data_IF_985842764246
#
_entry.id   IF_985842764246
#
_cell.length_a   1.000
_cell.length_b   1.000
_cell.length_c   1.000
_cell.angle_alpha   90.00
_cell.angle_beta   90.00
_cell.angle_gamma   90.00
#
_symmetry.space_group_name_H-M   'P 1'
#
loop_
_entity.id
_entity.type
_entity.pdbx_description
1 polymer ?
#
# COMPACT_ATOMS: atom_id res chain seq x y z
N UNK A 1 1.51 30.28 -21.85
CA UNK A 1 0.70 29.84 -20.64
C UNK A 1 2.02 29.03 -19.83
N UNK A 2 2.64 30.42 -18.55
CA UNK A 2 4.15 30.61 -18.11
C UNK A 2 3.92 30.60 -16.70
N UNK A 3 2.29 30.84 -16.49
CA UNK A 3 1.88 31.36 -14.95
C UNK A 3 1.79 30.16 -14.40
N UNK A 4 1.41 29.26 -14.53
CA UNK A 4 0.85 27.91 -13.63
C UNK A 4 2.38 27.43 -12.79
N UNK A 5 3.38 27.26 -13.40
CA UNK A 5 4.62 26.70 -12.97
C UNK A 5 4.98 27.93 -11.89
N UNK A 6 4.34 28.61 -11.64
CA UNK A 6 4.87 29.70 -10.36
C UNK A 6 3.62 30.24 -9.18
N UNK A 7 2.32 28.95 -9.21
CA UNK A 7 1.62 28.56 -8.13
C UNK A 7 1.94 28.13 -7.24
N UNK A 8 2.39 28.80 -5.96
CA UNK A 8 2.59 28.13 -4.81
C UNK A 8 1.41 27.45 -4.51
N UNK A 9 1.58 25.95 -4.27
CA UNK A 9 0.43 25.53 -4.06
C UNK A 9 0.10 25.66 -2.54
N UNK A 10 -1.37 26.20 -2.26
CA UNK A 10 -1.45 26.25 -0.79
C UNK A 10 -1.55 24.66 0.02
N UNK A 11 -0.56 24.53 1.17
CA UNK A 11 -0.34 23.69 2.22
C UNK A 11 -1.13 24.05 3.01
N UNK A 12 -1.78 23.05 3.64
CA UNK A 12 -3.02 23.09 5.19
C UNK A 12 -1.79 22.43 5.76
N UNK A 13 -1.58 22.98 6.75
CA UNK A 13 -0.93 22.55 8.57
C UNK A 13 -1.53 21.86 8.89
N UNK A 14 -1.42 20.47 9.53
CA UNK A 14 -2.64 19.92 10.59
C UNK A 14 -1.31 19.81 12.07
N UNK A 15 -1.98 20.67 13.06
CA UNK A 15 -1.46 20.60 14.23
C UNK A 15 -1.03 19.40 14.84
N UNK A 16 -0.07 18.49 15.45
CA UNK A 16 0.20 17.41 16.21
C UNK A 16 -1.13 17.54 17.02
N UNK A 17 -1.36 16.31 17.75
CA UNK A 17 -2.80 15.84 18.34
C UNK A 17 -2.15 16.18 19.50
N UNK A 18 -2.67 16.59 20.95
CA UNK A 18 -2.51 16.74 22.13
C UNK A 18 -2.38 15.13 22.41
N UNK A 19 -1.87 14.49 23.54
CA UNK A 19 -2.15 13.47 23.94
C UNK A 19 -3.12 12.99 24.76
N UNK A 20 -4.01 13.75 25.22
CA UNK A 20 -4.94 13.88 25.98
C UNK A 20 -6.54 14.20 25.04
N UNK A 21 -6.16 14.17 23.56
CA UNK A 21 -7.35 14.17 22.61
C UNK A 21 -7.03 12.82 21.79
N UNK A 22 -6.82 11.57 22.47
CA UNK A 22 -6.83 10.28 21.59
C UNK A 22 -7.91 9.59 21.67
N UNK A 23 -8.97 10.58 21.17
CA UNK A 23 -10.60 9.71 21.13
C UNK A 23 -10.48 9.42 19.62
N UNK A 24 -10.65 8.56 19.32
CA UNK A 24 -10.61 6.95 18.70
C UNK A 24 -12.21 8.45 17.57
N UNK A 25 -11.82 9.17 16.70
CA UNK A 25 -12.60 9.56 15.82
C UNK A 25 -12.07 9.14 14.26
N UNK A 26 -13.16 8.91 13.17
CA UNK A 26 -12.56 8.41 12.07
C UNK A 26 -11.99 9.28 11.23
N UNK A 27 -12.10 10.96 11.64
CA UNK A 27 -11.26 12.06 11.09
C UNK A 27 -9.56 12.15 11.77
N UNK A 28 -9.51 11.54 13.08
CA UNK A 28 -8.13 11.37 13.95
C UNK A 28 -7.49 10.37 12.99
N UNK A 29 -7.93 9.13 13.08
CA UNK A 29 -7.42 7.83 12.61
C UNK A 29 -6.71 7.89 11.54
N UNK A 30 -7.48 8.68 10.19
CA UNK A 30 -7.27 9.17 8.68
C UNK A 30 -6.17 9.93 8.60
N UNK A 31 -5.64 10.76 9.45
CA UNK A 31 -4.70 11.87 9.64
C UNK A 31 -3.06 11.09 10.95
N UNK A 32 -3.33 10.69 11.50
CA UNK A 32 -2.76 10.66 13.00
C UNK A 32 -3.39 8.48 12.90
N UNK A 33 -2.77 7.60 12.18
CA UNK A 33 -2.82 6.05 12.02
C UNK A 33 -1.84 5.92 13.57
N UNK A 34 -2.13 4.87 14.21
CA UNK A 34 -1.29 4.04 15.43
C UNK A 34 -0.26 3.50 14.64
N UNK A 35 0.36 4.38 15.92
CA UNK A 35 1.87 3.75 15.70
C UNK A 35 2.00 2.11 15.09
N UNK A 36 1.96 1.04 15.71
CA UNK A 36 1.78 -0.01 15.47
C UNK A 36 1.50 -0.58 14.02
N UNK A 37 0.16 0.23 13.51
CA UNK A 37 -0.18 0.02 12.40
C UNK A 37 1.48 0.98 10.99
N UNK A 38 1.49 1.88 11.38
CA UNK A 38 2.79 2.42 10.71
C UNK A 38 4.40 1.62 10.64
N UNK A 39 4.17 1.20 11.54
CA UNK A 39 5.40 0.17 11.62
C UNK A 39 5.10 -1.27 10.90
N UNK A 40 4.01 -1.59 11.15
CA UNK A 40 3.51 -2.64 10.10
C UNK A 40 4.15 -2.27 8.41
N UNK A 41 3.20 -1.27 8.10
CA UNK A 41 3.28 -0.85 6.84
C UNK A 41 4.91 -0.24 6.38
N UNK A 42 5.79 -0.07 7.39
CA UNK A 42 7.61 0.45 7.23
C UNK A 42 8.02 -0.92 7.34
N UNK A 43 7.46 -2.40 8.23
CA UNK A 43 8.64 -3.56 7.76
C UNK A 43 7.99 -4.27 6.51
N UNK A 44 7.07 -3.79 5.81
CA UNK A 44 6.57 -4.17 4.26
C UNK A 44 7.26 -4.17 3.55
N UNK A 45 7.37 -2.39 3.47
CA UNK A 45 8.22 -1.74 2.39
C UNK A 45 9.61 -2.21 2.31
N UNK A 46 10.28 -2.34 4.04
CA UNK A 46 11.65 -2.91 3.61
C UNK A 46 11.38 -4.58 3.41
N UNK A 47 10.74 -5.45 3.53
CA UNK A 47 10.61 -6.68 3.00
C UNK A 47 10.42 -6.97 1.62
N UNK A 48 9.75 -5.62 0.53
CA UNK A 48 9.60 -5.54 -0.55
C UNK A 48 10.74 -4.90 -1.27
N UNK A 49 11.45 -4.44 -0.65
CA UNK A 49 13.02 -4.11 -1.00
C UNK A 49 13.73 -5.02 -1.28
N UNK A 50 14.21 -4.97 -2.96
CA UNK A 50 15.06 -6.12 -3.24
C UNK A 50 14.28 -7.61 -3.17
N UNK A 51 13.16 -7.56 -3.19
CA UNK A 51 12.68 -9.08 -2.76
C UNK A 51 13.11 -9.37 -1.40
N UNK A 52 13.41 -9.06 -0.37
CA UNK A 52 13.92 -9.68 0.51
C UNK A 52 12.86 -10.98 1.36
N UNK A 53 11.66 -10.68 1.52
CA UNK A 53 10.84 -11.37 2.49
C UNK A 53 9.43 -11.13 1.77
N UNK A 54 9.38 -11.62 0.48
CA UNK A 54 8.03 -11.59 -0.36
C UNK A 54 6.65 -11.91 0.42
N UNK A 55 6.82 -13.04 1.09
CA UNK A 55 6.14 -13.94 1.86
C UNK A 55 5.67 -13.34 3.00
N UNK A 56 6.36 -13.03 3.24
CA UNK A 56 5.95 -11.91 5.00
C UNK A 56 5.35 -10.84 4.80
N UNK A 57 5.72 -9.75 3.79
CA UNK A 57 5.27 -8.82 3.40
C UNK A 57 3.56 -9.13 2.85
N UNK A 58 3.52 -10.65 2.27
CA UNK A 58 2.14 -10.62 1.82
C UNK A 58 0.92 -11.15 3.19
N UNK A 59 1.93 -11.66 4.29
CA UNK A 59 1.09 -11.95 5.53
C UNK A 59 0.95 -10.77 6.13
N UNK A 60 1.83 -9.75 6.54
CA UNK A 60 1.23 -8.50 6.77
C UNK A 60 0.19 -7.48 6.02
N UNK A 61 0.29 -7.73 4.83
CA UNK A 61 -0.69 -6.82 3.90
C UNK A 61 -2.01 -7.64 4.32
N UNK A 62 -2.09 -8.73 4.01
CA UNK A 62 -3.38 -9.68 4.03
C UNK A 62 -4.12 -9.56 5.86
N UNK A 63 -2.89 -9.40 6.57
CA UNK A 63 -2.94 -9.36 8.10
C UNK A 63 -4.36 -7.85 8.05
N UNK A 64 -3.48 -6.65 7.77
CA UNK A 64 -3.80 -5.04 7.61
C UNK A 64 -4.82 -4.84 6.87
N UNK A 65 -5.35 -5.61 5.58
CA UNK A 65 -6.49 -5.63 4.92
C UNK A 65 -7.38 -6.27 5.86
N UNK A 66 -7.69 -7.65 6.33
CA UNK A 66 -8.32 -8.42 7.23
C UNK A 66 -8.81 -7.61 8.36
N UNK A 67 -8.29 -6.67 9.13
CA UNK A 67 -7.96 -6.21 10.42
C UNK A 67 -8.90 -4.55 9.93
N UNK A 68 -9.38 -3.85 8.79
CA UNK A 68 -9.63 -2.84 8.17
C UNK A 68 -8.66 -2.03 8.75
N UNK A 69 -7.60 -1.88 8.79
CA UNK A 69 -6.42 -0.91 9.69
C UNK A 69 -5.70 -0.48 8.84
N UNK A 70 -5.75 1.11 8.62
CA UNK A 70 -4.83 1.66 7.72
C UNK A 70 -4.67 1.38 5.84
N UNK A 71 -6.61 1.36 5.98
CA UNK A 71 -7.08 1.14 4.78
C UNK A 71 -6.73 2.50 3.82
N UNK A 72 -5.99 3.26 4.51
CA UNK A 72 -5.29 4.91 3.89
C UNK A 72 -4.23 4.78 3.39
N UNK A 73 -3.46 3.55 3.92
CA UNK A 73 -2.15 3.08 4.21
C UNK A 73 -1.66 2.10 2.98
N UNK A 74 -2.82 1.72 2.63
CA UNK A 74 -2.94 0.50 1.64
C UNK A 74 -3.82 0.87 0.17
N UNK A 75 -2.85 1.92 0.22
CA UNK A 75 -3.31 2.79 -1.14
C UNK A 75 -2.36 2.08 -2.56
N UNK A 76 -3.18 2.49 -3.66
CA UNK A 76 -2.57 2.01 -5.02
C UNK A 76 -1.14 1.90 -5.32
N UNK A 77 -0.56 2.55 -4.38
CA UNK A 77 0.90 2.74 -4.71
C UNK A 77 1.71 1.04 -3.69
N UNK A 78 0.96 0.99 -2.82
CA UNK A 78 0.88 -0.29 -2.11
C UNK A 78 0.78 -1.79 -3.17
N UNK A 79 -0.61 -1.24 -3.54
CA UNK A 79 -0.77 -2.99 -4.07
C UNK A 79 -0.27 -2.82 -5.42
N UNK A 80 0.62 -1.66 -6.36
CA UNK A 80 1.09 -1.81 -7.17
C UNK A 80 2.74 -2.25 -6.83
N UNK A 81 3.35 -1.76 -5.85
CA UNK A 81 4.56 -2.35 -5.41
C UNK A 81 4.56 -4.27 -5.17
N UNK A 82 3.23 -4.58 -4.52
CA UNK A 82 3.23 -6.11 -4.19
C UNK A 82 2.89 -6.83 -5.44
N UNK A 83 2.30 -5.81 -6.36
CA UNK A 83 2.16 -7.05 -7.77
C UNK A 83 3.32 -6.89 -8.48
N UNK A 84 3.95 -6.09 -8.91
CA UNK A 84 5.88 -5.40 -8.87
C UNK A 84 6.52 -7.26 -8.80
N UNK A 85 6.26 -6.92 -7.46
CA UNK A 85 6.67 -7.65 -6.40
C UNK A 85 6.49 -9.12 -6.72
N UNK A 86 5.15 -9.55 -7.01
CA UNK A 86 4.65 -11.08 -7.30
C UNK A 86 5.33 -11.08 -8.50
N UNK A 87 5.49 -10.25 -9.47
CA UNK A 87 6.14 -10.17 -10.82
C UNK A 87 7.28 -11.05 -10.90
N UNK A 88 8.09 -10.50 -10.10
CA UNK A 88 9.51 -10.61 -10.08
C UNK A 88 9.55 -11.72 -9.45
N UNK A 89 9.08 -12.12 -8.64
CA UNK A 89 8.94 -13.52 -7.70
C UNK A 89 9.41 -14.82 -8.76
N UNK A 90 8.08 -14.38 -9.63
CA UNK A 90 7.43 -15.36 -10.85
C UNK A 90 8.63 -15.24 -11.78
N UNK A 91 9.31 -14.48 -11.97
CA UNK A 91 10.30 -14.24 -13.02
C UNK A 91 11.84 -14.94 -12.76
N UNK A 92 12.04 -14.98 -11.26
CA UNK A 92 13.01 -15.28 -10.58
C UNK A 92 13.28 -17.15 -10.75
N UNK A 93 14.42 -17.41 -11.71
CA UNK A 93 14.77 -18.93 -12.46
C UNK A 93 14.91 -19.68 -10.78
N UNK A 94 14.89 -19.58 -10.05
CA UNK A 94 15.31 -20.48 -8.74
C UNK A 94 13.50 -20.79 -8.17
N UNK A 95 12.45 -19.96 -8.21
CA UNK A 95 11.89 -19.94 -7.76
C UNK A 95 10.90 -21.15 -8.48
N UNK A 96 10.20 -22.21 -7.67
CA UNK A 96 9.55 -23.49 -7.46
C UNK A 96 7.92 -23.35 -7.55
N UNK A 97 7.79 -21.99 -6.99
CA UNK A 97 6.18 -21.61 -7.09
C UNK A 97 5.53 -20.38 -7.95
N UNK A 98 6.26 -20.65 -9.35
CA UNK A 98 6.76 -19.61 -9.89
C UNK A 98 4.29 -19.20 -10.75
N UNK A 99 3.65 -20.27 -10.45
CA UNK A 99 2.54 -20.33 -10.50
C UNK A 99 1.87 -19.49 -9.42
N UNK A 100 1.84 -19.61 -7.96
CA UNK A 100 1.28 -19.07 -7.11
C UNK A 100 1.26 -17.82 -7.43
N UNK A 101 2.54 -17.57 -8.08
CA UNK A 101 2.93 -15.61 -7.26
C UNK A 101 2.19 -14.87 -8.63
N UNK A 102 2.20 -15.71 -9.54
CA UNK A 102 1.40 -15.46 -10.63
C UNK A 102 -0.32 -15.31 -10.97
N UNK A 103 -0.48 -16.21 -10.06
CA UNK A 103 -2.18 -16.27 -9.01
C UNK A 103 -2.48 -14.79 -8.29
N UNK A 104 -1.18 -15.05 -7.51
CA UNK A 104 -1.95 -13.74 -6.35
C UNK A 104 -0.87 -12.70 -6.69
N UNK A 105 -0.62 -12.16 -8.20
CA UNK A 105 -0.80 -10.79 -8.69
C UNK A 105 -1.61 -10.92 -9.85
N UNK A 106 -2.49 -11.32 -10.14
CA UNK A 106 -3.71 -11.83 -10.83
C UNK A 106 -4.71 -10.94 -9.68
N UNK A 107 -5.09 -11.93 -9.10
CA UNK A 107 -5.93 -12.05 -8.26
C UNK A 107 -5.77 -10.59 -7.51
N UNK A 108 -4.88 -9.71 -7.16
CA UNK A 108 -4.41 -8.28 -6.56
C UNK A 108 -5.08 -7.50 -7.22
N UNK A 109 -5.20 -7.58 -8.73
CA UNK A 109 -5.09 -6.57 -9.65
C UNK A 109 -6.78 -6.72 -10.26
N UNK A 110 -7.11 -8.13 -10.12
CA UNK A 110 -8.74 -8.28 -10.25
C UNK A 110 -9.68 -7.82 -9.09
N UNK A 111 -8.65 -7.55 -7.72
CA UNK A 111 -9.25 -7.16 -6.77
C UNK A 111 -9.52 -6.06 -6.39
N UNK A 112 -8.57 -4.94 -7.31
CA UNK A 112 -8.33 -3.51 -7.56
C UNK A 112 -9.37 -2.98 -8.64
N UNK A 113 -9.48 -3.82 -9.73
CA UNK A 113 -10.84 -3.86 -11.03
C UNK A 113 -11.71 -3.65 -10.69
N UNK A 114 -12.20 -4.87 -9.67
CA UNK A 114 -13.69 -4.80 -9.55
C UNK A 114 -14.36 -4.06 -8.13
N UNK A 115 -13.14 -2.99 -7.86
CA UNK A 115 -13.78 -2.23 -6.97
C UNK A 115 -14.07 -2.92 -5.86
N UNK A 116 -13.54 -4.02 -5.00
CA UNK A 116 -13.92 -4.53 -4.33
C UNK A 116 -13.39 -4.53 -2.72
N UNK A 117 -12.09 -4.04 -3.21
CA UNK A 117 -11.26 -2.81 -2.45
C UNK A 117 -11.54 -1.55 -2.51
N UNK A 118 -11.85 -0.62 -1.99
CA UNK A 118 -11.36 0.75 -1.97
C UNK A 118 -10.00 1.47 -2.93
N UNK A 119 -9.81 0.92 -3.58
CA UNK A 119 -8.86 1.12 -4.12
C UNK A 119 -8.58 0.92 -5.50
N UNK A 120 -8.22 1.34 -6.64
CA UNK A 120 -8.51 1.85 -8.24
C UNK A 120 -7.08 1.43 -8.75
N UNK A 121 -7.14 0.71 -10.25
CA UNK A 121 -6.45 0.76 -10.84
C UNK A 121 -5.66 2.38 -11.51
N UNK A 122 -4.44 2.20 -11.40
CA UNK A 122 -3.98 3.54 -12.08
C UNK A 122 -3.02 3.28 -12.96
N UNK A 123 -2.71 3.85 -13.81
CA UNK A 123 -1.77 4.13 -15.10
C UNK A 123 -0.37 3.58 -14.56
N UNK A 124 0.02 3.37 -13.53
CA UNK A 124 0.98 2.51 -13.56
C UNK A 124 1.09 1.06 -13.00
N UNK A 125 -0.33 0.67 -12.54
CA UNK A 125 -1.08 -0.70 -12.32
C UNK A 125 -1.14 -1.44 -14.03
N UNK A 126 -1.19 -0.57 -14.56
CA UNK A 126 -1.05 -1.19 -15.83
C UNK A 126 0.21 -1.32 -16.69
N UNK A 127 1.31 -0.84 -16.36
CA UNK A 127 2.32 -0.65 -16.48
C UNK A 127 3.58 -1.68 -16.07
N UNK A 128 3.13 -2.40 -14.68
CA UNK A 128 3.77 -3.26 -14.81
C UNK A 128 3.47 -4.71 -15.46
#
# INVERSE_FOLDING_TARGET
>A
MQGFLRRRVPYTILPTPLPAEGGSSALHDLYFTDSPTQDLVSVMDACLHNLYDVPRAKEIFEQLRSEGRGEMLLDARVYNSLIDAYIQMASAPETQQREMWLESAWELYNEMESGRDKVRPTANTYAL
#
